data_IF_901628826420
#
_entry.id   IF_901628826420
#
_cell.length_a   1.000
_cell.length_b   1.000
_cell.length_c   1.000
_cell.angle_alpha   90.00
_cell.angle_beta   90.00
_cell.angle_gamma   90.00
#
_symmetry.space_group_name_H-M   'P 1'
#
loop_
_entity.id
_entity.type
_entity.pdbx_description
1 polymer ?
#
# COMPACT_ATOMS: atom_id res chain seq x y z
N UNK A 1 -0.84 32.24 27.33
CA UNK A 1 -1.40 31.82 26.28
C UNK A 1 -0.71 30.70 24.78
N UNK A 2 -0.69 29.85 24.98
CA UNK A 2 0.34 29.00 24.48
C UNK A 2 -0.42 28.14 23.03
N UNK A 3 -0.03 27.44 22.53
CA UNK A 3 -0.79 26.54 21.38
C UNK A 3 -0.89 25.01 22.09
N UNK A 4 -1.61 24.26 21.68
CA UNK A 4 -1.81 23.12 22.17
C UNK A 4 -0.62 22.32 21.77
N UNK A 5 0.23 22.29 21.22
CA UNK A 5 1.35 21.85 21.09
C UNK A 5 2.85 22.31 22.57
N UNK A 6 2.51 23.43 23.20
CA UNK A 6 3.43 23.95 23.52
C UNK A 6 4.04 25.30 23.31
N UNK A 7 3.80 25.84 22.11
CA UNK A 7 4.54 26.55 21.21
C UNK A 7 3.53 27.93 21.83
N UNK A 8 4.60 28.46 22.52
CA UNK A 8 4.00 30.40 22.96
C UNK A 8 3.63 31.48 21.90
N UNK A 9 4.27 30.95 20.48
CA UNK A 9 3.69 32.09 19.70
C UNK A 9 2.60 31.31 19.07
N UNK A 10 1.65 32.22 19.25
CA UNK A 10 0.47 32.13 18.82
C UNK A 10 -0.10 33.05 17.59
N UNK A 11 -0.35 32.54 16.38
CA UNK A 11 -0.69 32.91 15.18
C UNK A 11 -2.17 33.35 15.44
N UNK A 12 -3.08 32.60 15.27
CA UNK A 12 -4.40 32.62 14.99
C UNK A 12 -5.30 31.27 15.76
N UNK A 13 -6.58 31.73 16.54
CA UNK A 13 -7.40 30.52 16.73
C UNK A 13 -6.81 29.86 18.09
N UNK A 14 -5.52 30.56 18.96
CA UNK A 14 -5.02 30.17 19.54
C UNK A 14 -4.25 28.33 19.54
N UNK A 15 -3.64 28.87 18.17
CA UNK A 15 -2.49 27.59 17.45
C UNK A 15 -1.43 28.74 16.92
N UNK A 16 0.03 28.03 17.08
CA UNK A 16 1.04 28.62 16.36
C UNK A 16 1.28 28.30 14.81
N UNK A 17 1.88 28.69 14.05
CA UNK A 17 2.31 28.95 12.84
C UNK A 17 2.03 27.77 12.06
N UNK A 18 2.43 26.93 12.76
CA UNK A 18 3.22 25.39 12.11
C UNK A 18 1.35 24.63 12.62
N UNK A 19 1.40 24.46 14.31
CA UNK A 19 -0.19 23.97 14.07
C UNK A 19 -1.42 24.29 13.02
N UNK A 20 -1.23 25.70 13.08
CA UNK A 20 -2.57 26.51 12.38
C UNK A 20 -2.74 26.03 10.77
N UNK A 21 -1.21 25.98 10.38
CA UNK A 21 -0.97 25.48 9.17
C UNK A 21 -1.41 23.65 8.87
N UNK A 22 -1.22 23.06 9.70
CA UNK A 22 -1.50 21.71 9.51
C UNK A 22 -2.93 21.68 9.60
N UNK A 23 -3.80 22.08 10.77
CA UNK A 23 -5.17 21.88 11.00
C UNK A 23 -5.71 22.89 9.34
N UNK A 24 -5.21 23.75 8.72
CA UNK A 24 -6.33 23.89 7.23
C UNK A 24 -5.81 23.34 6.42
N UNK A 25 -4.17 22.44 6.57
CA UNK A 25 -4.17 21.49 5.94
C UNK A 25 -5.08 20.11 5.49
N UNK A 26 -5.39 19.82 6.86
CA UNK A 26 -6.49 18.46 7.20
C UNK A 26 -7.53 18.67 6.92
N UNK A 27 -7.97 19.94 7.19
CA UNK A 27 -9.57 20.60 6.52
C UNK A 27 -9.50 20.35 5.09
N UNK A 28 -8.32 21.04 4.55
CA UNK A 28 -8.53 21.05 2.79
C UNK A 28 -8.34 19.88 2.37
N UNK A 29 -7.38 18.75 3.04
CA UNK A 29 -6.82 17.74 1.99
C UNK A 29 -7.90 16.50 2.50
N UNK A 30 -8.07 16.48 3.72
CA UNK A 30 -8.51 15.42 4.61
C UNK A 30 -9.99 15.47 4.85
N UNK A 31 -10.79 16.97 4.91
CA UNK A 31 -11.83 17.06 5.73
C UNK A 31 -12.26 17.15 7.55
N UNK A 32 -10.59 17.10 7.50
CA UNK A 32 -10.25 17.42 8.93
C UNK A 32 -10.60 16.22 9.50
N UNK A 33 -10.45 14.81 8.94
CA UNK A 33 -10.56 13.75 9.41
C UNK A 33 -8.75 13.06 10.17
N UNK A 34 -8.26 13.64 9.25
CA UNK A 34 -6.62 13.40 8.94
C UNK A 34 -6.36 12.28 10.56
N UNK A 35 -6.39 13.21 11.44
CA UNK A 35 -6.26 12.31 12.90
C UNK A 35 -6.92 11.43 13.37
N UNK A 36 -8.39 11.68 13.22
CA UNK A 36 -8.82 10.33 13.85
C UNK A 36 -9.32 8.89 12.99
N UNK A 37 -8.24 9.14 11.69
CA UNK A 37 -8.05 7.84 11.06
C UNK A 37 -6.83 7.55 11.37
N UNK A 38 -5.84 8.42 11.91
CA UNK A 38 -4.72 8.09 12.33
C UNK A 38 -4.65 7.29 14.15
N UNK A 39 -5.99 7.90 14.82
CA UNK A 39 -5.51 7.31 16.09
C UNK A 39 -6.91 6.42 15.48
N UNK A 40 -7.93 5.83 14.88
CA UNK A 40 -8.41 4.61 14.75
C UNK A 40 -7.81 3.80 14.14
N UNK A 41 -6.80 3.73 13.31
CA UNK A 41 -5.52 2.51 12.74
C UNK A 41 -4.56 2.54 14.10
N UNK A 42 -4.54 3.20 14.89
CA UNK A 42 -3.53 2.80 16.12
C UNK A 42 -1.95 3.51 15.53
N UNK A 43 -1.77 4.77 15.13
CA UNK A 43 -0.82 5.09 14.08
C UNK A 43 -0.15 3.92 13.96
N UNK A 44 -0.81 3.35 12.71
CA UNK A 44 0.09 1.96 12.47
C UNK A 44 -0.41 1.85 11.04
N UNK A 45 0.82 1.55 9.86
CA UNK A 45 0.30 0.60 8.57
C UNK A 45 -1.10 -0.30 8.82
N UNK A 46 -1.94 0.11 8.37
CA UNK A 46 -2.72 -1.13 7.86
C UNK A 46 -2.22 -2.33 6.95
N UNK A 47 -1.74 -2.31 6.45
CA UNK A 47 -1.03 -3.25 5.06
C UNK A 47 -0.09 -4.23 6.09
N UNK A 48 1.12 -3.25 6.71
CA UNK A 48 2.18 -4.38 7.41
C UNK A 48 2.73 -4.27 8.68
N UNK A 49 1.37 -3.26 9.67
CA UNK A 49 1.86 -3.62 11.15
C UNK A 49 2.72 -2.49 11.53
N UNK A 50 3.63 -1.71 10.27
CA UNK A 50 4.90 -0.75 11.08
C UNK A 50 4.28 0.33 11.34
N UNK A 51 5.11 0.51 12.68
CA UNK A 51 4.98 1.60 12.87
C UNK A 51 6.06 2.64 12.61
N UNK A 52 5.64 4.44 12.20
CA UNK A 52 6.54 4.91 12.51
C UNK A 52 7.48 5.22 13.09
N UNK A 53 8.87 5.53 12.32
CA UNK A 53 10.05 6.08 13.28
C UNK A 53 9.48 7.02 14.04
N UNK A 54 8.62 8.07 13.39
CA UNK A 54 7.75 8.94 14.82
C UNK A 54 5.64 8.93 14.41
N UNK A 55 5.25 9.47 14.75
CA UNK A 55 3.64 9.50 14.46
C UNK A 55 3.49 10.20 13.01
N UNK A 56 4.85 11.18 12.48
CA UNK A 56 4.41 12.06 11.35
C UNK A 56 4.72 10.62 10.11
N UNK A 57 5.83 9.65 10.26
CA UNK A 57 6.24 9.21 8.86
C UNK A 57 5.01 7.92 8.51
N UNK A 58 3.90 8.20 9.19
CA UNK A 58 2.59 7.29 8.74
C UNK A 58 1.62 8.24 8.17
N UNK A 59 1.33 8.18 6.66
CA UNK A 59 0.43 8.93 6.00
C UNK A 59 -1.03 8.56 5.97
N UNK A 60 -2.14 9.35 5.69
CA UNK A 60 -3.48 8.93 5.61
C UNK A 60 -3.14 9.15 3.84
N UNK A 61 -4.36 7.83 3.59
CA UNK A 61 -4.17 7.54 1.99
C UNK A 61 -5.58 7.20 1.82
N UNK A 62 -6.44 8.01 0.73
CA UNK A 62 -7.31 8.00 0.18
C UNK A 62 -7.74 6.93 -1.10
N UNK A 63 -8.72 6.00 -0.74
CA UNK A 63 -9.16 5.05 -1.61
C UNK A 63 -9.25 5.92 -2.69
N UNK A 64 -10.23 6.94 -2.88
CA UNK A 64 -10.67 7.24 -3.76
C UNK A 64 -10.15 8.30 -3.87
N UNK A 65 -9.19 9.33 -4.86
CA UNK A 65 -8.96 10.51 -4.61
C UNK A 65 -10.09 11.94 -4.46
N UNK A 66 -9.89 13.01 -3.37
CA UNK A 66 -10.88 13.84 -3.43
C UNK A 66 -11.79 13.42 -2.09
N UNK A 67 -11.93 12.11 -2.36
CA UNK A 67 -13.37 11.82 -1.10
C UNK A 67 -12.80 11.38 -0.16
N UNK A 68 -12.88 12.27 0.75
CA UNK A 68 -12.43 12.67 2.47
C UNK A 68 -13.87 12.26 3.25
N UNK A 69 -13.95 10.88 3.18
CA UNK A 69 -14.92 10.26 3.92
C UNK A 69 -13.82 9.07 4.89
N UNK A 70 -14.13 8.92 6.23
CA UNK A 70 -13.94 8.30 7.26
C UNK A 70 -13.91 6.68 6.75
N UNK A 71 -14.69 5.91 6.01
CA UNK A 71 -14.25 4.75 5.59
C UNK A 71 -13.75 4.31 4.39
N UNK A 72 -12.94 5.72 3.71
CA UNK A 72 -12.86 5.16 2.28
C UNK A 72 -11.17 6.49 2.29
N UNK A 73 -10.80 6.35 3.97
CA UNK A 73 -9.42 6.92 4.13
C UNK A 73 -8.79 5.71 5.54
N UNK A 74 -7.49 5.36 4.87
CA UNK A 74 -6.54 4.51 5.72
C UNK A 74 -4.88 4.75 6.47
N UNK A 75 -4.59 5.01 7.23
CA UNK A 75 -2.90 4.57 7.38
C UNK A 75 -2.14 4.25 6.81
N UNK A 76 -0.93 4.16 5.99
CA UNK A 76 -0.26 3.59 5.63
C UNK A 76 1.00 4.31 5.38
N UNK A 77 2.33 3.26 5.72
CA UNK A 77 3.97 3.94 6.16
C UNK A 77 4.29 4.35 4.42
N UNK A 78 5.57 4.62 4.30
CA UNK A 78 5.79 5.34 3.34
C UNK A 78 5.69 3.98 2.06
N UNK A 79 6.28 3.04 3.06
CA UNK A 79 6.60 2.59 1.80
C UNK A 79 5.55 1.28 1.59
N UNK A 80 4.26 1.43 2.17
CA UNK A 80 3.54 0.26 1.04
C UNK A 80 2.52 1.73 0.54
N UNK A 81 2.22 2.86 0.83
CA UNK A 81 1.84 4.43 -0.11
C UNK A 81 2.56 4.49 -0.97
N UNK A 82 3.80 4.03 -1.24
CA UNK A 82 4.98 3.81 -2.49
C UNK A 82 4.85 3.23 -3.70
N UNK A 83 4.19 1.76 -2.74
CA UNK A 83 3.93 0.66 -3.67
C UNK A 83 2.48 0.44 -4.40
N UNK A 84 1.74 1.35 -3.39
CA UNK A 84 0.18 1.31 -4.43
C UNK A 84 0.37 2.30 -5.57
N UNK A 85 1.44 3.56 -5.54
CA UNK A 85 1.06 4.51 -6.31
C UNK A 85 2.23 4.53 -7.09
N UNK A 86 3.16 3.54 -7.08
CA UNK A 86 4.47 3.48 -8.09
C UNK A 86 4.92 2.13 -8.49
N UNK A 87 3.91 1.52 -8.06
CA UNK A 87 4.24 -0.53 -8.96
C UNK A 87 3.32 0.26 -9.90
N UNK A 88 4.28 -0.29 -11.47
CA UNK A 88 3.32 -0.71 -12.46
C UNK A 88 2.76 -2.02 -12.73
N UNK A 89 3.18 -3.14 -12.21
CA UNK A 89 2.83 -4.23 -12.23
C UNK A 89 2.76 -5.47 -11.00
N UNK A 90 2.10 -5.62 -10.51
CA UNK A 90 1.77 -6.26 -9.59
C UNK A 90 2.40 -7.88 -9.05
N UNK A 91 3.40 -8.59 -8.25
CA UNK A 91 3.50 -9.85 -8.27
C UNK A 91 2.20 -10.17 -6.78
N UNK A 92 1.22 -10.83 -7.75
CA UNK A 92 0.28 -11.86 -6.77
C UNK A 92 0.31 -12.05 -5.36
N UNK A 93 1.99 -12.10 -5.13
CA UNK A 93 2.06 -12.23 -3.65
C UNK A 93 2.04 -11.14 -2.72
N UNK A 94 1.55 -10.30 -3.31
CA UNK A 94 1.14 -8.97 -2.10
C UNK A 94 0.44 -9.10 -0.78
N UNK A 95 0.29 -8.68 0.28
CA UNK A 95 -0.03 -8.62 1.07
C UNK A 95 -1.92 -8.42 0.52
N UNK A 96 -3.09 -9.32 0.99
CA UNK A 96 -4.26 -8.80 0.33
C UNK A 96 -4.92 -7.56 0.72
N UNK A 97 -4.74 -6.64 1.20
CA UNK A 97 -5.13 -5.51 1.63
C UNK A 97 -4.54 -4.19 0.98
N UNK A 98 -3.04 -4.59 0.49
CA UNK A 98 -2.52 -3.56 -0.40
C UNK A 98 -2.34 -3.80 -2.17
N UNK A 99 -3.21 -5.27 -2.43
CA UNK A 99 -3.71 -5.76 -3.58
C UNK A 99 -4.93 -4.94 -4.14
N UNK A 100 -5.71 -4.87 -3.08
CA UNK A 100 -6.91 -4.24 -3.15
C UNK A 100 -6.75 -2.66 -3.19
N UNK A 101 -5.84 -1.40 -2.59
CA UNK A 101 -5.39 -0.81 -3.22
C UNK A 101 -5.08 -0.57 -4.54
N UNK A 102 -4.05 -1.50 -4.57
CA UNK A 102 -3.15 -1.16 -5.94
C UNK A 102 -4.16 -1.15 -7.11
N UNK A 103 -5.19 -2.18 -6.47
CA UNK A 103 -6.58 -2.35 -8.00
C UNK A 103 -6.74 -1.19 -8.01
N UNK A 104 -7.54 -0.53 -7.20
CA UNK A 104 -8.34 0.84 -6.98
C UNK A 104 -7.78 1.99 -7.94
N UNK A 105 -6.28 2.48 -7.53
CA UNK A 105 -5.49 2.75 -8.00
C UNK A 105 -5.20 2.87 -9.47
N UNK A 106 -5.24 1.41 -10.25
CA UNK A 106 -4.48 0.52 -11.61
C UNK A 106 -6.05 -0.27 -12.05
N UNK A 107 -7.13 0.59 -12.44
CA UNK A 107 -8.05 -0.44 -12.68
C UNK A 107 -7.75 -0.92 -13.99
N UNK A 108 -6.34 -0.55 -14.91
CA UNK A 108 -5.76 -0.98 -16.14
C UNK A 108 -4.51 -1.76 -15.79
N UNK A 109 -4.29 -2.08 -14.42
CA UNK A 109 -3.03 -2.36 -13.84
C UNK A 109 -2.67 -4.31 -14.50
N UNK A 110 -1.67 -4.73 -14.50
CA UNK A 110 -1.09 -5.59 -15.02
C UNK A 110 -0.64 -6.26 -13.93
N UNK A 111 -1.37 -7.49 -13.35
CA UNK A 111 -0.99 -8.65 -12.21
C UNK A 111 0.00 -9.33 -13.10
N UNK A 112 0.72 -9.88 -12.51
CA UNK A 112 1.97 -11.01 -13.12
C UNK A 112 1.85 -11.90 -11.58
N UNK A 113 1.42 -13.40 -12.34
CA UNK A 113 1.38 -14.49 -11.30
C UNK A 113 2.46 -14.71 -11.59
N UNK A 114 3.17 -15.18 -10.13
CA UNK A 114 4.67 -16.12 -10.09
C UNK A 114 4.55 -17.37 -10.52
N UNK A 115 5.41 -17.76 -11.74
CA UNK A 115 5.58 -18.97 -12.13
C UNK A 115 6.12 -19.62 -11.28
N UNK A 116 5.45 -21.32 -10.98
CA UNK A 116 6.09 -22.22 -10.07
C UNK A 116 7.36 -23.30 -11.29
N UNK A 117 8.47 -22.60 -10.99
CA UNK A 117 9.35 -23.56 -12.18
C UNK A 117 9.91 -24.38 -11.30
N UNK A 118 9.51 -25.25 -10.29
CA UNK A 118 9.63 -26.69 -9.59
C UNK A 118 8.47 -27.45 -10.19
N UNK A 119 8.36 -27.89 -11.45
CA UNK A 119 7.96 -29.06 -11.36
C UNK A 119 8.99 -29.85 -12.09
N UNK A 120 8.73 -31.57 -11.23
CA UNK A 120 9.65 -32.44 -11.58
C UNK A 120 9.41 -32.79 -13.04
N UNK A 121 10.40 -32.50 -13.89
CA UNK A 121 9.94 -33.12 -15.23
C UNK A 121 9.70 -34.86 -15.15
N UNK A 122 8.61 -35.08 -15.81
CA UNK A 122 8.88 -36.59 -15.31
C UNK A 122 10.64 -36.99 -16.33
N UNK A 123 11.20 -38.43 -15.72
CA UNK A 123 12.79 -38.31 -16.33
C UNK A 123 12.35 -38.29 -18.15
N UNK A 124 13.23 -38.91 -18.88
CA UNK A 124 12.92 -38.68 -20.09
C UNK A 124 12.77 -40.09 -20.65
N UNK A 125 11.78 -39.69 -21.61
CA UNK A 125 10.82 -41.52 -21.87
C UNK A 125 11.68 -41.54 -22.71
N UNK A 126 12.43 -42.75 -22.89
CA UNK A 126 13.21 -43.16 -23.61
C UNK A 126 12.44 -43.93 -24.72
N UNK A 127 12.37 -43.39 -25.87
CA UNK A 127 11.76 -43.73 -27.41
C UNK A 127 12.97 -43.89 -28.00
N UNK A 128 12.66 -45.80 -28.49
CA UNK A 128 13.72 -46.35 -29.57
C UNK A 128 13.76 -45.41 -30.85
N UNK A 129 15.00 -44.99 -31.25
CA UNK A 129 15.53 -44.22 -32.64
C UNK A 129 14.76 -44.64 -33.69
N UNK A 130 14.90 -46.08 -33.83
CA UNK A 130 14.27 -46.86 -34.82
C UNK A 130 13.57 -48.76 -34.46
N UNK A 131 12.40 -48.61 -34.77
CA UNK A 131 11.92 -50.22 -34.86
C UNK A 131 13.25 -51.05 -35.74
N UNK A 132 13.90 -51.76 -35.07
CA UNK A 132 14.47 -52.68 -35.67
C UNK A 132 13.60 -53.70 -35.29
N UNK A 133 12.44 -53.69 -36.69
CA UNK A 133 12.40 -54.81 -38.27
C UNK A 133 13.21 -55.93 -37.91
N UNK A 134 13.17 -56.87 -37.52
CA UNK A 134 13.70 -57.82 -37.53
C UNK A 134 13.69 -58.63 -38.45
N UNK A 135 14.67 -58.44 -39.59
CA UNK A 135 14.24 -59.36 -40.81
C UNK A 135 14.89 -60.65 -40.64
N UNK A 136 14.17 -61.28 -40.82
CA UNK A 136 14.64 -63.39 -40.54
C UNK A 136 15.13 -63.14 -42.26
N UNK A 137 15.83 -64.20 -41.91
CA UNK A 137 15.95 -64.90 -43.32
C UNK A 137 16.37 -66.79 -42.88
#
# INVERSE_FOLDING_TARGET
MHCPCGNPRILALGLCSTCYTLKRQDEEYFGGLREAVLERDGYRCRVCDASGRDKRSIVVHHRVPGKSVMNMMLSLCPGCHAKIHRTKAVLSAMPPLLLELWREQHPKGHEQTSLVFNVKKPGPQRVPLFDLKKNQT
#
